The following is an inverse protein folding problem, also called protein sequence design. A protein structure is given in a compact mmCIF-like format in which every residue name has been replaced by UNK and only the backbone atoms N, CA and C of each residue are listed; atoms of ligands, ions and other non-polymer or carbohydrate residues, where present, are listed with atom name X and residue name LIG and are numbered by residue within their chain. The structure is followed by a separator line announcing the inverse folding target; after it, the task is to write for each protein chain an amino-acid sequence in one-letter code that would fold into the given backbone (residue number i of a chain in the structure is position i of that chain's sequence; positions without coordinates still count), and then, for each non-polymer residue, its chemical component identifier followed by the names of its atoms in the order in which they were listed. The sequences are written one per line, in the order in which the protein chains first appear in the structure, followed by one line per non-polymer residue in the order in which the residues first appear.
data_IF_228635062628
#
_entry.id   IF_228635062628
#
_cell.length_a   1.000
_cell.length_b   1.000
_cell.length_c   1.000
_cell.angle_alpha   90.00
_cell.angle_beta   90.00
_cell.angle_gamma   90.00
#
_symmetry.space_group_name_H-M   'P 1'
#
loop_
_entity.id
_entity.type
_entity.pdbx_description
1 polymer ?
#
# COMPACT_ATOMS: atom_id res chain seq x y z
N UNK A 1 40.72 12.86 -6.27
CA UNK A 1 39.86 11.21 -6.97
C UNK A 1 38.81 11.21 -5.94
N UNK A 2 37.93 11.75 -6.31
CA UNK A 2 36.71 11.31 -5.71
C UNK A 2 36.31 9.93 -6.26
N UNK A 3 36.12 9.20 -5.39
CA UNK A 3 35.12 8.14 -5.47
C UNK A 3 33.59 7.98 -5.08
N UNK A 4 32.71 7.95 -5.74
CA UNK A 4 31.05 7.92 -5.83
C UNK A 4 30.77 6.79 -4.34
N UNK A 5 29.43 7.73 -3.67
CA UNK A 5 29.19 6.84 -2.71
C UNK A 5 28.23 6.13 -3.06
N UNK A 6 27.93 5.12 -3.72
CA UNK A 6 26.89 3.94 -4.39
C UNK A 6 25.70 3.75 -3.54
N UNK A 7 24.85 4.67 -3.67
CA UNK A 7 23.73 4.39 -2.36
C UNK A 7 22.34 3.33 -3.10
N UNK A 8 22.87 2.24 -3.19
CA UNK A 8 21.62 1.34 -3.31
C UNK A 8 20.58 1.38 -2.44
N UNK A 9 19.18 1.64 -3.38
CA UNK A 9 18.17 1.42 -2.38
C UNK A 9 18.18 -0.25 -2.29
N UNK A 10 17.65 -0.38 -0.54
CA UNK A 10 17.86 -1.66 0.04
C UNK A 10 16.89 -2.39 -0.32
N UNK A 11 15.97 -1.84 -1.85
CA UNK A 11 14.90 -2.60 -2.32
C UNK A 11 15.41 -3.60 -3.50
N UNK A 12 16.13 -2.99 -3.90
CA UNK A 12 16.76 -4.06 -5.41
C UNK A 12 17.59 -5.46 -4.17
N UNK A 13 17.96 -5.30 -3.51
CA UNK A 13 18.58 -6.59 -2.57
C UNK A 13 17.69 -7.82 -2.40
N UNK A 14 16.17 -7.49 -1.97
CA UNK A 14 15.18 -7.97 -1.51
C UNK A 14 14.67 -8.85 -3.08
N UNK A 15 14.70 -8.24 -4.17
CA UNK A 15 13.40 -8.97 -5.18
C UNK A 15 14.59 -9.64 -5.82
N UNK A 16 15.77 -9.39 -5.85
CA UNK A 16 16.93 -10.70 -6.30
C UNK A 16 16.85 -12.12 -5.87
N UNK A 17 16.66 -11.71 -4.24
CA UNK A 17 17.10 -12.59 -3.26
C UNK A 17 15.76 -13.85 -3.49
N UNK A 18 14.54 -13.00 -3.96
CA UNK A 18 13.30 -14.05 -4.04
C UNK A 18 13.27 -14.55 -5.28
N UNK A 19 13.56 -13.96 -6.74
CA UNK A 19 13.92 -14.43 -8.10
C UNK A 19 14.91 -15.38 -8.09
N UNK A 20 15.80 -15.11 -7.19
CA UNK A 20 16.64 -16.65 -7.12
C UNK A 20 16.41 -17.84 -5.95
N UNK A 21 15.70 -17.90 -5.28
CA UNK A 21 15.32 -18.50 -4.64
C UNK A 21 13.62 -19.42 -5.59
N UNK A 22 13.05 -18.62 -6.34
CA UNK A 22 12.12 -19.48 -7.17
C UNK A 22 12.94 -19.84 -8.28
N UNK A 23 13.67 -19.42 -8.92
CA UNK A 23 14.62 -20.55 -9.80
C UNK A 23 15.24 -21.54 -9.35
N UNK A 24 16.16 -21.61 -8.37
CA UNK A 24 16.01 -22.94 -7.54
C UNK A 24 15.58 -24.01 -7.49
N UNK A 25 14.01 -23.44 -7.21
CA UNK A 25 12.55 -24.56 -7.58
C UNK A 25 12.46 -24.85 -8.48
N UNK A 26 12.72 -24.42 -10.06
CA UNK A 26 12.47 -24.80 -11.11
C UNK A 26 13.17 -25.92 -11.66
N UNK A 27 14.40 -26.24 -11.21
CA UNK A 27 15.67 -26.78 -11.78
C UNK A 27 15.20 -28.52 -11.09
N UNK A 28 14.04 -28.33 -10.33
CA UNK A 28 13.87 -29.64 -9.42
C UNK A 28 12.47 -29.99 -9.94
N UNK A 29 11.86 -29.47 -11.20
CA UNK A 29 10.39 -29.73 -11.49
C UNK A 29 10.47 -31.01 -12.76
N UNK A 30 11.43 -31.26 -12.99
CA UNK A 30 11.80 -31.82 -14.42
C UNK A 30 12.14 -33.73 -13.99
N UNK A 31 12.00 -33.55 -12.39
CA UNK A 31 12.34 -35.22 -11.45
C UNK A 31 11.29 -35.44 -10.92
N UNK A 32 10.67 -34.41 -10.60
CA UNK A 32 9.42 -34.50 -9.36
C UNK A 32 8.28 -35.62 -10.05
N UNK A 33 9.17 -37.21 -10.47
CA UNK A 33 7.66 -38.23 -10.54
C UNK A 33 8.48 -39.70 -10.34
N UNK A 34 8.63 -39.96 -9.20
CA UNK A 34 8.80 -41.23 -8.71
C UNK A 34 7.75 -41.82 -8.65
N UNK A 35 7.37 -42.89 -9.21
CA UNK A 35 6.40 -43.64 -9.19
C UNK A 35 5.29 -44.17 -7.88
N UNK A 36 5.72 -43.44 -7.25
CA UNK A 36 5.39 -43.85 -5.45
C UNK A 36 5.36 -42.08 -4.80
N UNK A 37 4.91 -41.08 -5.67
CA UNK A 37 4.67 -39.86 -4.84
C UNK A 37 3.73 -39.71 -3.95
N UNK A 38 3.01 -40.62 -3.53
CA UNK A 38 1.95 -40.69 -2.77
C UNK A 38 0.25 -39.63 -3.23
N UNK A 39 0.57 -38.78 -4.26
CA UNK A 39 -0.18 -38.15 -4.87
C UNK A 39 -0.38 -39.04 -6.38
N UNK A 40 -1.97 -38.61 -6.46
CA UNK A 40 -2.57 -39.09 -7.86
C UNK A 40 -2.39 -38.16 -8.97
N UNK A 41 -2.09 -38.68 -10.06
CA UNK A 41 -2.14 -37.42 -11.29
C UNK A 41 -3.08 -36.53 -11.14
N UNK A 42 -4.08 -36.35 -11.31
CA UNK A 42 -5.47 -35.54 -11.31
C UNK A 42 -5.69 -34.77 -9.94
N UNK A 43 -5.52 -35.30 -9.01
CA UNK A 43 -5.21 -34.51 -7.68
C UNK A 43 -4.02 -33.34 -8.03
N UNK A 44 -2.89 -34.11 -8.42
CA UNK A 44 -2.06 -33.31 -8.26
C UNK A 44 -1.89 -31.77 -9.31
N UNK A 45 -2.45 -31.91 -10.70
CA UNK A 45 -2.99 -30.90 -11.23
C UNK A 45 -3.93 -30.19 -10.74
N UNK A 46 -5.18 -30.79 -10.27
CA UNK A 46 -6.24 -30.10 -9.54
C UNK A 46 -5.23 -28.90 -8.19
N UNK A 47 -4.54 -29.61 -7.41
CA UNK A 47 -3.90 -28.65 -6.56
C UNK A 47 -3.13 -27.32 -6.92
N UNK A 48 -2.51 -27.86 -8.66
CA UNK A 48 -1.70 -26.87 -9.20
C UNK A 48 -2.77 -25.51 -9.32
N UNK A 49 -3.80 -26.14 -10.03
CA UNK A 49 -4.28 -24.96 -10.57
C UNK A 49 -5.03 -23.91 -9.06
N UNK A 50 -5.30 -24.80 -8.25
CA UNK A 50 -5.69 -23.91 -7.42
C UNK A 50 -4.26 -22.58 -6.72
N UNK A 51 -3.27 -23.93 -6.62
CA UNK A 51 -1.98 -22.70 -6.60
C UNK A 51 -1.97 -21.49 -7.13
N UNK A 52 -1.89 -21.94 -8.15
CA UNK A 52 -2.33 -20.46 -9.44
C UNK A 52 -3.28 -19.72 -9.30
N UNK A 53 -4.44 -20.03 -8.43
CA UNK A 53 -5.40 -19.16 -8.20
C UNK A 53 -5.07 -18.36 -7.19
N UNK A 54 -4.79 -19.03 -6.23
CA UNK A 54 -3.56 -18.31 -4.61
C UNK A 54 -3.10 -17.33 -5.37
N UNK A 55 -1.65 -17.64 -6.23
CA UNK A 55 -0.86 -16.68 -6.75
C UNK A 55 -1.31 -15.13 -7.36
N UNK A 56 -2.63 -15.94 -8.36
CA UNK A 56 -2.93 -14.39 -9.26
C UNK A 56 -3.97 -13.40 -8.38
N UNK A 57 -4.55 -13.92 -7.15
CA UNK A 57 -4.99 -13.36 -6.47
C UNK A 57 -4.34 -12.47 -5.52
N UNK A 58 -3.16 -13.15 -5.43
CA UNK A 58 -1.99 -12.25 -4.31
C UNK A 58 -1.42 -11.48 -5.04
N UNK A 59 -1.14 -11.52 -6.59
CA UNK A 59 -0.56 -10.67 -8.22
C UNK A 59 -1.76 -9.42 -8.11
N UNK A 60 -2.71 -9.76 -7.54
CA UNK A 60 -3.96 -8.79 -7.59
C UNK A 60 -3.76 -7.74 -6.29
N UNK A 61 -3.10 -7.75 -5.95
CA UNK A 61 -2.98 -6.78 -4.48
C UNK A 61 -4.84 -7.40 -3.39
N UNK A 62 -4.93 -8.23 -3.83
CA UNK A 62 -6.39 -8.93 -3.03
C UNK A 62 -6.34 -9.99 -1.95
N UNK A 63 -5.44 -9.75 -0.38
CA UNK A 63 -5.04 -10.73 0.44
C UNK A 63 -6.01 -11.39 0.96
N UNK A 64 -7.60 -10.85 0.77
CA UNK A 64 -8.83 -11.50 1.33
C UNK A 64 -9.09 -12.47 0.17
N UNK A 65 -8.86 -12.55 -1.26
CA UNK A 65 -9.59 -13.27 -2.29
C UNK A 65 -8.07 -14.14 -1.93
N UNK A 66 -7.18 -14.06 -1.99
CA UNK A 66 -5.80 -14.84 -1.98
C UNK A 66 -6.13 -15.89 -0.55
N UNK A 67 -6.69 -15.42 0.64
CA UNK A 67 -7.05 -16.47 1.79
C UNK A 67 -8.34 -17.56 1.43
N UNK A 68 -9.57 -17.00 1.14
CA UNK A 68 -9.97 -17.63 0.72
C UNK A 68 -10.12 -18.36 -0.59
N UNK A 69 -9.09 -18.58 -1.30
CA UNK A 69 -8.89 -19.27 -2.36
C UNK A 69 -7.64 -20.34 -1.57
N UNK A 70 -7.05 -19.79 -0.54
CA UNK A 70 -6.29 -21.03 0.14
C UNK A 70 -7.33 -21.45 1.03
N UNK A 71 -7.89 -21.43 1.46
CA UNK A 71 -9.17 -22.43 2.45
C UNK A 71 -9.58 -23.16 1.18
N UNK A 72 -9.98 -22.57 0.48
CA UNK A 72 -10.32 -24.18 -0.62
C UNK A 72 -9.58 -24.88 -1.05
N UNK A 73 -8.33 -24.61 -1.48
CA UNK A 73 -7.02 -25.41 -1.35
C UNK A 73 -6.89 -26.61 -0.14
N UNK A 74 -7.32 -26.03 0.69
CA UNK A 74 -7.46 -27.19 2.41
C UNK A 74 -8.68 -28.02 2.15
N UNK A 75 -9.41 -27.71 1.81
CA UNK A 75 -10.69 -28.39 1.41
C UNK A 75 -10.47 -29.67 1.02
N UNK A 76 -10.39 -28.81 -0.46
CA UNK A 76 -9.83 -29.83 -1.84
C UNK A 76 -8.61 -31.07 -1.19
N UNK A 77 -7.53 -30.36 -0.30
CA UNK A 77 -6.32 -31.19 -0.03
C UNK A 77 -7.21 -32.62 0.99
N UNK A 78 -7.83 -31.76 2.21
CA UNK A 78 -8.51 -32.76 2.52
C UNK A 78 -9.34 -33.53 1.96
N UNK A 79 -10.37 -33.49 1.12
CA UNK A 79 -11.22 -34.42 0.51
C UNK A 79 -10.25 -35.57 -0.43
N UNK A 80 -9.52 -35.05 -1.32
CA UNK A 80 -8.20 -35.94 -1.59
C UNK A 80 -7.37 -36.99 -1.09
N UNK A 81 -6.92 -36.20 0.45
CA UNK A 81 -6.53 -37.36 1.12
C UNK A 81 -7.52 -38.52 2.02
N UNK A 82 -8.57 -37.92 1.85
CA UNK A 82 -9.55 -39.07 2.22
C UNK A 82 -9.64 -39.76 1.32
N UNK A 83 -10.26 -39.55 0.10
CA UNK A 83 -10.07 -40.37 -0.89
C UNK A 83 -8.79 -41.24 -1.51
N UNK A 84 -7.93 -41.33 -0.55
CA UNK A 84 -6.67 -42.21 -0.49
C UNK A 84 -5.36 -41.30 -1.70
N UNK A 85 -6.22 -40.31 -2.79
CA UNK A 85 -5.65 -39.68 -3.63
C UNK A 85 -4.06 -38.96 -3.29
N UNK A 86 -4.04 -38.45 -1.76
CA UNK A 86 -3.01 -37.93 -1.30
C UNK A 86 -2.17 -38.66 0.08
N UNK A 87 -1.60 -39.55 -0.11
CA UNK A 87 -0.97 -39.61 1.17
C UNK A 87 -0.98 -39.11 2.56
N UNK A 88 -0.84 -39.33 3.76
CA UNK A 88 -1.28 -38.80 5.02
C UNK A 88 -0.06 -38.09 5.35
N UNK A 89 1.69 -38.60 5.23
CA UNK A 89 2.59 -37.60 5.33
C UNK A 89 2.39 -36.76 4.66
N UNK A 90 2.27 -36.42 3.20
CA UNK A 90 2.29 -35.77 1.87
C UNK A 90 0.82 -34.74 2.36
N UNK A 91 -0.03 -34.89 2.89
CA UNK A 91 -1.36 -33.90 3.06
C UNK A 91 -0.33 -33.08 4.25
N UNK A 92 0.16 -33.74 5.25
CA UNK A 92 1.27 -32.79 6.58
C UNK A 92 2.17 -31.89 5.70
N UNK A 93 2.95 -32.30 5.60
CA UNK A 93 3.69 -31.58 4.33
C UNK A 93 3.58 -30.14 3.98
N UNK A 94 2.21 -30.85 2.97
CA UNK A 94 1.53 -29.54 2.70
C UNK A 94 1.03 -28.81 2.92
N UNK A 95 0.04 -29.06 4.25
CA UNK A 95 -0.48 -28.49 5.33
C UNK A 95 0.25 -27.44 6.31
N UNK A 96 1.76 -27.74 6.68
CA UNK A 96 2.86 -27.14 6.78
C UNK A 96 3.05 -25.75 5.72
N UNK A 97 3.29 -25.76 4.67
CA UNK A 97 3.44 -24.82 3.81
C UNK A 97 2.14 -24.11 3.92
N UNK A 98 1.16 -24.61 3.83
CA UNK A 98 0.31 -23.86 3.46
C UNK A 98 -0.31 -22.68 5.03
N UNK A 99 -0.09 -23.10 5.96
CA UNK A 99 0.07 -22.52 7.39
C UNK A 99 0.75 -21.23 7.44
N UNK A 100 2.31 -21.79 6.42
CA UNK A 100 3.11 -20.84 6.20
C UNK A 100 2.99 -19.46 5.22
N UNK A 101 2.23 -20.09 4.08
CA UNK A 101 1.40 -19.09 2.99
C UNK A 101 0.12 -18.57 4.22
N UNK A 102 -0.77 -19.26 4.78
CA UNK A 102 -1.52 -18.36 5.48
C UNK A 102 -1.40 -17.00 6.31
N UNK A 103 0.10 -17.47 7.27
CA UNK A 103 0.73 -16.47 8.07
C UNK A 103 1.16 -15.01 7.14
N UNK A 104 1.70 -15.41 5.97
CA UNK A 104 2.31 -14.29 4.89
C UNK A 104 0.81 -13.80 4.45
N UNK A 105 -0.25 -14.19 4.03
CA UNK A 105 -0.96 -13.66 3.39
C UNK A 105 -2.09 -12.69 4.42
N UNK A 106 -2.04 -13.02 5.80
CA UNK A 106 -2.42 -12.43 6.74
C UNK A 106 -1.56 -10.83 7.48
N UNK A 107 -0.40 -11.45 7.26
CA UNK A 107 0.59 -10.49 7.62
C UNK A 107 0.32 -9.39 6.09
N UNK A 108 0.56 -9.35 5.09
CA UNK A 108 -0.15 -8.58 3.93
C UNK A 108 -1.53 -8.04 3.68
N UNK A 109 -2.41 -8.83 4.44
CA UNK A 109 -3.81 -8.04 4.87
C UNK A 109 -3.68 -7.04 5.90
N UNK A 110 -2.84 -7.00 7.02
CA UNK A 110 -2.51 -6.06 8.11
C UNK A 110 -2.21 -4.65 7.30
N UNK A 111 -0.69 -5.44 6.38
CA UNK A 111 -0.36 -4.12 6.02
C UNK A 111 -0.89 -3.17 5.14
N UNK A 112 -1.75 -3.77 3.87
CA UNK A 112 -2.42 -3.45 3.36
C UNK A 112 -4.63 -2.29 4.12
N UNK A 113 -4.17 -3.11 4.80
CA UNK A 113 -5.59 -2.41 5.61
C UNK A 113 -4.83 -1.34 6.58
N UNK A 114 -3.48 -1.25 7.00
CA UNK A 114 -3.29 -0.19 7.56
C UNK A 114 -2.90 1.20 6.53
N UNK A 115 -1.87 0.75 5.10
CA UNK A 115 -2.03 1.72 4.69
C UNK A 115 -3.40 2.43 3.71
N UNK A 116 -4.68 1.48 3.79
CA UNK A 116 -5.50 1.96 3.50
C UNK A 116 -6.30 3.43 4.44
N UNK A 117 -6.41 2.35 5.98
CA UNK A 117 -6.49 3.42 7.20
C UNK A 117 -5.73 5.12 6.83
N UNK A 118 -4.49 4.45 6.84
CA UNK A 118 -3.53 6.21 6.59
C UNK A 118 -4.09 6.86 5.48
N UNK A 119 -4.00 6.43 4.42
CA UNK A 119 -4.13 7.50 3.09
C UNK A 119 -6.26 7.72 3.50
N UNK A 120 -6.81 7.23 4.22
CA UNK A 120 -8.39 7.75 4.64
C UNK A 120 -7.95 8.77 5.11
N UNK A 121 -6.54 8.65 6.73
CA UNK A 121 -6.51 9.91 7.50
C UNK A 121 -5.82 11.08 6.54
N UNK A 122 -5.48 10.88 5.55
CA UNK A 122 -4.33 11.88 5.23
C UNK A 122 -5.75 12.64 3.87
N UNK A 123 -6.77 11.95 3.73
CA UNK A 123 -7.73 12.17 2.71
C UNK A 123 -8.61 13.52 3.40
N UNK A 124 -9.01 12.57 4.58
CA UNK A 124 -9.97 13.48 5.52
C UNK A 124 -8.83 14.85 5.88
N UNK A 125 -8.00 15.28 6.31
CA UNK A 125 -7.05 16.12 6.57
C UNK A 125 -6.63 16.84 5.65
N UNK A 126 -7.07 16.04 4.64
CA UNK A 126 -6.70 17.52 3.51
C UNK A 126 -8.02 18.06 2.92
N UNK A 127 -9.12 17.31 3.18
CA UNK A 127 -10.25 18.01 2.89
C UNK A 127 -10.72 19.03 3.62
N UNK A 128 -10.27 18.68 5.63
CA UNK A 128 -10.54 19.90 6.25
C UNK A 128 -9.42 20.82 6.42
N UNK A 129 -8.33 21.17 5.58
CA UNK A 129 -7.41 21.82 5.21
C UNK A 129 -8.23 22.71 4.34
N UNK A 130 -8.20 21.83 2.99
CA UNK A 130 -9.47 22.57 1.83
C UNK A 130 -10.61 24.15 2.21
N UNK A 131 -11.60 23.16 3.08
CA UNK A 131 -12.44 23.50 3.84
C UNK A 131 -12.20 25.25 4.59
N UNK A 132 -11.19 24.94 5.67
CA UNK A 132 -10.69 25.86 6.18
C UNK A 132 -9.99 27.38 5.86
N UNK A 133 -9.19 26.98 4.50
CA UNK A 133 -8.71 27.62 3.23
C UNK A 133 -9.75 28.70 2.52
N UNK A 134 -10.81 27.86 2.53
CA UNK A 134 -12.32 28.55 1.55
C UNK A 134 -13.06 29.39 3.09
N UNK A 135 -12.63 29.00 3.99
CA UNK A 135 -13.96 29.91 4.78
C UNK A 135 -12.93 31.06 4.87
N UNK A 136 -11.55 30.76 4.99
CA UNK A 136 -10.38 32.18 5.95
C UNK A 136 -11.03 33.14 4.06
N UNK A 137 -11.02 32.75 3.48
CA UNK A 137 -11.05 33.63 1.76
C UNK A 137 -12.44 34.38 1.52
N UNK A 138 -13.18 33.65 1.94
CA UNK A 138 -14.81 33.88 1.80
C UNK A 138 -14.85 34.98 3.52
N UNK A 139 -14.22 35.02 4.61
CA UNK A 139 -14.23 36.07 5.58
C UNK A 139 -13.23 37.70 4.85
N UNK A 140 -12.40 36.76 4.52
CA UNK A 140 -11.22 38.16 3.99
C UNK A 140 -12.43 39.30 2.47
N UNK A 141 -12.92 38.10 1.56
CA UNK A 141 -13.62 39.02 0.87
C UNK A 141 -14.89 39.74 1.30
N UNK A 142 -15.41 39.31 2.55
CA UNK A 142 -16.99 40.26 3.11
C UNK A 142 -16.05 41.38 4.11
N UNK A 143 -15.11 42.04 4.28
CA UNK A 143 -14.58 42.85 4.97
C UNK A 143 -14.65 44.29 3.66
N UNK A 144 -16.13 45.33 4.22
CA UNK A 144 -16.18 46.35 3.28
C UNK A 144 -15.01 46.95 3.44
N UNK A 145 -14.52 47.78 2.41
CA UNK A 145 -13.53 48.84 2.48
C UNK A 145 -14.07 50.13 3.59
N UNK A 146 -12.96 49.99 4.50
CA UNK A 146 -13.06 51.55 5.62
C UNK A 146 -13.26 52.53 4.96
N UNK A 147 -13.96 53.64 4.96
CA UNK A 147 -14.27 54.93 4.44
C UNK A 147 -13.07 55.44 4.88
N UNK A 148 -12.39 55.90 3.96
CA UNK A 148 -10.95 57.19 4.16
C UNK A 148 -11.68 58.06 4.78
N UNK A 149 -10.38 58.45 6.01
CA UNK A 149 -10.14 58.94 6.93
C UNK A 149 -10.24 60.81 5.89
N UNK A 150 -10.95 61.57 6.53
CA UNK A 150 -10.74 63.03 5.89
C UNK A 150 -9.20 63.36 5.82
N UNK A 151 -8.26 64.05 4.98
CA UNK A 151 -6.61 64.54 4.98
C UNK A 151 -6.96 65.93 5.68
N UNK A 152 -5.71 66.19 6.31
CA UNK A 152 -5.62 67.51 7.56
C UNK A 152 -5.95 68.74 6.29
N UNK A 153 -6.48 69.57 6.74
CA UNK A 153 -6.78 70.77 6.15
C UNK A 153 -5.41 71.50 6.33
N UNK A 154 -4.74 72.08 4.96
CA UNK A 154 -3.75 73.46 5.10
C UNK A 154 -5.13 74.98 5.46
N UNK A 155 -3.93 75.38 6.56
CA UNK A 155 -4.46 76.80 7.06
C UNK A 155 -3.38 77.59 6.39
N UNK A 156 -3.60 77.94 5.12
CA UNK A 156 -2.73 79.15 4.68
C UNK A 156 -3.55 80.31 5.42
N UNK A 157 -3.04 81.30 6.31
CA UNK A 157 -3.81 82.90 6.71
C UNK A 157 -2.96 83.71 6.72
N UNK A 158 -2.85 84.66 5.60
CA UNK A 158 -1.89 85.85 5.47
C UNK A 158 -2.25 86.84 6.48
N UNK A 159 -1.36 87.32 6.62
CA UNK A 159 -2.04 88.77 7.44
C UNK A 159 -1.11 89.89 8.29
N UNK A 160 -0.93 91.15 7.20
CA UNK A 160 -0.13 91.94 7.33
C UNK A 160 0.11 92.91 8.18
N UNK A 161 0.97 93.39 8.77
CA UNK A 161 1.09 93.71 9.47
C UNK A 161 2.58 95.08 9.85
N UNK A 162 2.52 96.61 9.64
CA UNK A 162 4.01 97.19 9.36
C UNK A 162 4.54 97.97 10.81
N UNK A 163 5.03 97.68 11.21
CA UNK A 163 6.17 98.47 12.29
C UNK A 163 7.43 98.84 11.96
N UNK A 164 7.52 99.96 11.66
CA UNK A 164 9.00 100.74 11.50
C UNK A 164 9.24 101.21 13.09
N UNK A 165 9.95 101.43 13.40
CA UNK A 165 11.58 102.21 13.21
C UNK A 165 12.80 101.58 13.67
N UNK A 166 13.71 102.25 13.64
CA UNK A 166 14.70 103.29 13.13
C UNK A 166 16.37 103.09 13.53
#
# INVERSE_FOLDING_TARGET
MTRPKDNHPRWGRLVVAIVAAVLMLTSALVACAPADSGLHRDAARHLQARVLGVSQAAAGNDPAAALAALDSLEADLAAASSSGQVSEDRRRTIMTAVAAVRADLTASKAEADAAAAKAAEEAVAAEKAAADAAAKAAADAAVPPMPAAPAPADNGKGGKGKGKDG
#
